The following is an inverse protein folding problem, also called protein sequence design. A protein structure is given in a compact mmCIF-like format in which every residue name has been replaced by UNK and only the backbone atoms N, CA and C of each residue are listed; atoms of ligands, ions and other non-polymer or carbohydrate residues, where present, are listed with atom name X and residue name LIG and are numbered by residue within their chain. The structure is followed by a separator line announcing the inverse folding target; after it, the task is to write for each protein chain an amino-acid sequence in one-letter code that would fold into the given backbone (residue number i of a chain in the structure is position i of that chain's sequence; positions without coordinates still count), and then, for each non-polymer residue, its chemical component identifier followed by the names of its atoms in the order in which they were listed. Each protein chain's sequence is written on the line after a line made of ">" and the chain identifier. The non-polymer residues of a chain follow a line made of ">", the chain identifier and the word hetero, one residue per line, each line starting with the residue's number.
data_IF_372106658808
#
_entry.id   IF_372106658808
#
_cell.length_a   1.000
_cell.length_b   1.000
_cell.length_c   1.000
_cell.angle_alpha   90.00
_cell.angle_beta   90.00
_cell.angle_gamma   90.00
#
_symmetry.space_group_name_H-M   'P 1'
#
loop_
_entity.id
_entity.type
_entity.pdbx_description
1 polymer ?
#
# COMPACT_ATOMS: atom_id res chain seq x y z
N UNK A 1 52.31 4.70 -36.59
CA UNK A 1 53.17 5.87 -37.65
C UNK A 1 53.42 7.15 -36.16
N UNK A 2 54.18 7.25 -36.01
CA UNK A 2 54.48 8.25 -34.87
C UNK A 2 55.06 9.81 -35.99
N UNK A 3 54.81 10.72 -35.27
CA UNK A 3 55.49 11.64 -35.55
C UNK A 3 55.35 12.29 -33.93
N UNK A 4 56.64 13.34 -33.64
CA UNK A 4 56.99 13.86 -32.77
C UNK A 4 57.85 14.96 -33.07
N UNK A 5 57.86 16.05 -31.62
CA UNK A 5 58.60 16.94 -31.88
C UNK A 5 58.43 18.55 -30.58
N UNK A 6 59.37 18.96 -29.98
CA UNK A 6 59.79 19.59 -29.06
C UNK A 6 61.11 19.94 -29.68
N UNK A 7 61.77 21.65 -29.11
CA UNK A 7 60.82 22.14 -27.42
C UNK A 7 61.42 23.66 -28.06
N UNK A 8 60.94 24.28 -27.06
CA UNK A 8 61.52 25.82 -26.35
C UNK A 8 62.75 26.82 -27.03
N UNK A 9 62.69 27.79 -26.65
CA UNK A 9 62.86 28.49 -25.53
C UNK A 9 62.29 30.16 -25.99
N UNK A 10 62.11 31.30 -24.98
CA UNK A 10 62.14 31.16 -23.45
C UNK A 10 63.53 32.30 -22.71
N UNK A 11 62.87 33.28 -22.49
CA UNK A 11 63.75 34.50 -22.01
C UNK A 11 63.48 35.63 -20.79
N UNK A 12 64.37 36.18 -20.07
CA UNK A 12 64.54 37.04 -19.12
C UNK A 12 63.52 37.65 -18.07
N UNK A 13 63.91 37.63 -16.31
CA UNK A 13 64.11 38.35 -15.19
C UNK A 13 64.19 40.26 -15.29
N UNK A 14 63.15 40.65 -14.24
CA UNK A 14 64.18 41.93 -13.84
C UNK A 14 63.44 41.86 -12.51
N UNK A 15 64.26 42.33 -11.51
CA UNK A 15 63.40 42.21 -10.44
C UNK A 15 64.16 43.76 -9.67
N UNK A 16 63.09 44.60 -8.85
CA UNK A 16 63.16 46.06 -8.65
C UNK A 16 62.71 46.02 -6.63
N UNK A 17 63.04 46.68 -5.74
CA UNK A 17 62.31 46.70 -4.61
C UNK A 17 62.79 47.99 -3.72
N UNK A 18 62.13 48.57 -2.81
CA UNK A 18 62.13 49.48 -1.74
C UNK A 18 61.91 50.52 -2.51
N UNK A 19 61.13 51.81 -1.32
CA UNK A 19 61.37 52.02 0.08
C UNK A 19 60.04 52.23 0.68
N UNK A 20 59.99 52.52 1.98
CA UNK A 20 59.56 53.39 3.25
C UNK A 20 58.44 54.58 2.96
N UNK A 21 56.98 54.30 3.56
CA UNK A 21 56.57 55.59 3.74
C UNK A 21 55.52 55.24 5.07
N UNK A 22 55.05 56.27 6.53
CA UNK A 22 54.73 55.47 7.24
C UNK A 22 53.83 56.57 7.99
N UNK A 23 52.62 56.14 8.55
CA UNK A 23 51.58 56.63 9.15
C UNK A 23 50.74 58.32 9.30
N UNK A 24 49.33 58.27 9.92
CA UNK A 24 49.11 57.27 11.00
C UNK A 24 47.42 56.97 10.63
N UNK A 25 46.95 56.75 12.67
CA UNK A 25 45.79 56.26 12.62
C UNK A 25 44.43 56.89 13.05
N UNK A 26 43.98 55.71 13.31
CA UNK A 26 42.25 55.48 13.63
C UNK A 26 40.97 56.16 13.24
N UNK A 27 39.96 55.83 13.40
CA UNK A 27 39.16 54.98 14.60
C UNK A 27 38.49 53.95 14.07
N UNK A 28 38.44 52.63 14.99
CA UNK A 28 37.40 51.77 15.57
C UNK A 28 35.65 51.84 14.48
N UNK A 29 35.59 50.40 14.10
CA UNK A 29 34.54 49.69 14.01
C UNK A 29 34.22 48.54 15.34
N UNK A 30 32.60 48.81 15.41
CA UNK A 30 32.53 48.05 16.65
C UNK A 30 32.87 46.00 16.43
N UNK A 31 33.19 45.63 17.53
CA UNK A 31 33.44 43.74 17.20
C UNK A 31 31.41 43.56 17.46
N UNK A 32 30.79 42.48 15.91
CA UNK A 32 29.63 42.03 16.20
C UNK A 32 29.89 40.52 17.43
N UNK A 33 29.20 41.35 18.59
CA UNK A 33 29.03 40.28 20.03
C UNK A 33 27.55 39.45 20.10
N UNK A 34 27.89 38.41 20.31
CA UNK A 34 26.76 37.68 20.42
C UNK A 34 25.34 37.49 19.24
N UNK A 35 25.01 36.74 18.40
CA UNK A 35 23.87 36.24 17.73
C UNK A 35 23.55 34.94 18.06
N UNK A 36 24.62 34.29 18.66
CA UNK A 36 24.44 32.34 18.66
C UNK A 36 23.41 32.25 20.18
N UNK A 37 23.14 33.01 20.91
CA UNK A 37 22.40 32.65 22.57
C UNK A 37 21.09 33.17 22.02
N UNK A 38 20.75 33.55 21.06
CA UNK A 38 19.59 33.79 20.62
C UNK A 38 18.57 33.00 19.94
N UNK A 39 19.57 32.23 19.14
CA UNK A 39 18.73 31.00 18.83
C UNK A 39 18.55 29.80 19.74
N UNK A 40 19.65 29.79 20.20
CA UNK A 40 19.27 28.36 21.45
C UNK A 40 18.32 28.81 21.96
N UNK A 41 17.65 29.84 22.79
CA UNK A 41 16.91 30.54 23.61
C UNK A 41 15.35 30.42 22.88
N UNK A 42 15.71 30.56 21.89
CA UNK A 42 14.25 30.43 20.85
C UNK A 42 13.66 28.78 20.22
N UNK A 43 15.20 27.92 20.13
CA UNK A 43 14.76 26.68 20.34
C UNK A 43 14.25 25.98 21.20
N UNK A 44 14.77 26.32 22.02
CA UNK A 44 14.45 25.91 23.83
C UNK A 44 12.55 26.79 23.84
N UNK A 45 12.91 27.69 23.44
CA UNK A 45 11.36 28.02 24.10
C UNK A 45 10.19 27.25 23.12
N UNK A 46 10.61 27.07 22.22
CA UNK A 46 9.58 26.36 21.15
C UNK A 46 9.39 24.63 21.34
N UNK A 47 10.87 24.40 22.18
CA UNK A 47 10.91 22.72 22.74
C UNK A 47 9.79 22.76 24.12
N UNK A 48 9.91 23.92 24.84
CA UNK A 48 9.23 24.00 26.59
C UNK A 48 7.55 24.57 25.82
N UNK A 49 7.03 24.85 24.75
CA UNK A 49 5.97 25.58 23.99
C UNK A 49 5.09 24.74 23.45
N UNK A 50 6.07 23.59 22.93
CA UNK A 50 5.95 21.67 22.57
C UNK A 50 5.85 20.62 23.67
N UNK A 51 6.31 20.93 24.89
CA UNK A 51 5.72 20.31 26.17
C UNK A 51 4.85 20.80 27.10
N UNK A 52 4.17 21.68 26.70
CA UNK A 52 3.20 22.30 27.38
C UNK A 52 1.80 21.83 27.77
N UNK A 53 1.13 20.91 28.87
CA UNK A 53 0.38 20.51 28.34
C UNK A 53 -0.65 20.70 27.71
N UNK A 54 -1.29 21.89 27.69
CA UNK A 54 -2.32 22.81 26.70
C UNK A 54 -2.15 22.70 25.21
N UNK A 55 -0.72 22.63 24.72
CA UNK A 55 -0.56 22.70 23.31
C UNK A 55 -0.82 21.25 23.04
N UNK A 56 -0.11 19.63 23.71
CA UNK A 56 -0.10 18.45 23.46
C UNK A 56 -1.68 18.79 23.25
N UNK A 57 -2.65 18.93 24.39
CA UNK A 57 -3.90 18.54 24.23
C UNK A 57 -4.48 19.01 22.97
N UNK A 58 -3.94 20.60 22.67
CA UNK A 58 -4.94 21.47 21.03
C UNK A 58 -4.30 20.75 19.84
N UNK A 59 -3.05 20.07 19.59
CA UNK A 59 -2.49 19.47 18.96
C UNK A 59 -2.82 17.52 18.79
N UNK A 60 -3.23 17.39 19.18
CA UNK A 60 -3.89 15.64 19.55
C UNK A 60 -5.04 16.25 19.10
N UNK A 61 -6.37 17.17 19.64
CA UNK A 61 -7.48 17.46 18.83
C UNK A 61 -7.31 17.96 17.71
N UNK A 62 -6.62 18.59 17.08
CA UNK A 62 -6.32 18.86 15.48
C UNK A 62 -5.65 17.35 14.98
N UNK A 63 -4.63 16.83 15.41
CA UNK A 63 -4.38 15.65 14.73
C UNK A 63 -6.11 14.22 14.54
N UNK A 64 -6.88 14.55 15.82
CA UNK A 64 -7.99 14.10 15.53
C UNK A 64 -9.16 14.59 15.21
N UNK A 65 -8.96 16.09 14.74
CA UNK A 65 -9.63 16.59 13.65
C UNK A 65 -9.36 15.98 11.86
N UNK A 66 -8.00 15.93 11.99
CA UNK A 66 -7.42 15.29 10.61
C UNK A 66 -8.17 13.88 10.03
N UNK A 67 -7.67 13.61 11.92
CA UNK A 67 -7.90 11.80 10.71
C UNK A 67 -9.34 11.07 11.09
N UNK A 68 -10.15 11.89 11.94
CA UNK A 68 -11.29 11.44 12.19
C UNK A 68 -12.47 12.50 11.62
N UNK A 69 -12.11 13.66 10.62
CA UNK A 69 -13.33 14.52 10.21
C UNK A 69 -13.13 15.26 9.03
N UNK A 70 -11.83 14.84 8.56
CA UNK A 70 -11.38 15.23 7.28
C UNK A 70 -12.16 14.88 6.07
N UNK A 71 -12.01 13.08 6.03
CA UNK A 71 -12.00 12.25 5.03
C UNK A 71 -13.97 12.14 5.09
N UNK A 72 -14.27 12.45 3.96
CA UNK A 72 -16.01 12.60 3.47
C UNK A 72 -16.06 10.56 3.71
N UNK A 73 -15.34 10.07 3.85
CA UNK A 73 -16.14 8.65 4.40
C UNK A 73 -15.95 8.28 6.02
N UNK A 74 -15.79 8.83 6.65
CA UNK A 74 -15.61 8.84 8.03
C UNK A 74 -17.19 9.31 8.44
N UNK A 75 -18.03 9.71 7.76
CA UNK A 75 -19.51 9.67 7.92
C UNK A 75 -19.58 8.39 8.22
N UNK A 76 -19.24 7.07 7.81
CA UNK A 76 -19.71 5.66 8.32
C UNK A 76 -18.84 4.96 9.15
N UNK A 77 -17.62 6.11 10.43
CA UNK A 77 -17.17 6.05 11.38
C UNK A 77 -17.87 4.95 12.35
N UNK A 78 -19.67 6.00 12.62
CA UNK A 78 -20.47 5.53 13.35
C UNK A 78 -21.08 4.29 13.10
N UNK A 79 -21.03 3.62 12.15
CA UNK A 79 -21.58 2.32 11.99
C UNK A 79 -20.96 0.85 12.86
N UNK A 80 -19.37 1.18 12.78
CA UNK A 80 -18.51 0.24 14.03
C UNK A 80 -19.45 -0.02 15.02
N UNK A 81 -19.28 0.61 16.11
CA UNK A 81 -19.89 1.08 17.22
C UNK A 81 -21.47 0.87 17.65
N UNK A 82 -21.93 1.05 16.66
CA UNK A 82 -23.56 0.53 16.25
C UNK A 82 -23.17 -1.23 15.89
N UNK A 83 -22.79 -1.60 15.52
CA UNK A 83 -22.50 -3.21 14.72
C UNK A 83 -22.16 -3.55 16.40
N UNK A 84 -21.77 -3.49 17.04
CA UNK A 84 -20.93 -3.86 18.49
C UNK A 84 -22.37 -3.72 19.33
N UNK A 85 -22.90 -2.65 19.20
CA UNK A 85 -24.33 -2.30 20.21
C UNK A 85 -25.69 -3.32 19.63
N UNK A 86 -25.72 -3.36 18.17
CA UNK A 86 -26.31 -4.18 17.83
C UNK A 86 -26.31 -5.55 18.22
N UNK A 87 -25.21 -5.97 18.11
CA UNK A 87 -24.75 -7.49 18.49
C UNK A 87 -25.13 -8.07 20.12
N UNK A 88 -24.92 -6.55 21.06
CA UNK A 88 -25.61 -7.21 22.27
C UNK A 88 -26.94 -6.79 22.13
N UNK A 89 -27.77 -6.11 21.64
CA UNK A 89 -28.94 -5.75 21.82
C UNK A 89 -30.09 -6.95 21.06
N UNK A 90 -29.28 -7.70 20.31
CA UNK A 90 -30.51 -8.35 19.46
C UNK A 90 -29.25 -9.41 18.86
N UNK A 91 -29.40 -10.78 19.42
CA UNK A 91 -29.28 -11.92 19.28
C UNK A 91 -29.61 -12.76 17.91
N UNK A 92 -30.56 -12.35 17.05
CA UNK A 92 -31.15 -12.71 15.93
C UNK A 92 -30.74 -11.81 14.87
N UNK A 93 -30.14 -10.89 14.79
CA UNK A 93 -29.74 -9.77 13.67
C UNK A 93 -28.86 -9.72 13.36
N UNK A 94 -28.03 -11.29 12.52
CA UNK A 94 -26.48 -11.72 11.98
C UNK A 94 -26.43 -10.68 10.90
N UNK A 95 -27.14 -10.38 10.28
CA UNK A 95 -27.01 -9.97 8.52
C UNK A 95 -27.11 -7.81 8.80
N UNK A 96 -27.24 -7.87 9.94
CA UNK A 96 -27.23 -6.06 10.15
C UNK A 96 -25.80 -6.53 10.92
N UNK A 97 -25.61 -7.26 11.80
CA UNK A 97 -24.18 -6.88 12.57
C UNK A 97 -23.29 -6.58 11.56
N UNK A 98 -23.07 -8.04 10.94
CA UNK A 98 -22.07 -8.05 9.71
C UNK A 98 -22.38 -6.42 8.48
N UNK A 99 -23.62 -5.96 8.38
CA UNK A 99 -23.40 -5.45 6.93
C UNK A 99 -22.86 -3.89 7.97
N UNK A 100 -23.12 -3.73 9.38
CA UNK A 100 -22.67 -2.84 10.00
C UNK A 100 -21.13 -2.19 10.28
N UNK A 101 -20.64 -4.24 10.51
CA UNK A 101 -19.31 -4.18 10.96
C UNK A 101 -18.16 -3.51 9.65
N UNK A 102 -18.96 -3.95 8.48
CA UNK A 102 -18.53 -3.86 6.81
C UNK A 102 -18.58 -2.50 6.85
N UNK A 103 -19.12 -1.99 7.29
CA UNK A 103 -19.42 -0.20 6.95
C UNK A 103 -19.03 0.17 8.01
N UNK A 104 -18.55 -0.25 8.63
CA UNK A 104 -18.03 0.71 9.98
C UNK A 104 -15.99 0.05 9.98
N UNK A 105 -15.93 -0.70 9.11
CA UNK A 105 -14.32 -0.77 8.97
C UNK A 105 -14.28 -0.23 7.16
N UNK A 106 -14.85 0.44 6.60
CA UNK A 106 -14.52 0.76 5.73
C UNK A 106 -13.58 2.38 5.74
N UNK A 107 -13.89 2.77 6.82
CA UNK A 107 -13.20 4.63 6.98
C UNK A 107 -12.06 4.05 7.49
N UNK A 108 -11.96 2.76 8.61
CA UNK A 108 -10.95 2.68 9.49
C UNK A 108 -9.85 1.94 8.73
N UNK A 109 -9.80 1.19 8.11
CA UNK A 109 -8.90 0.89 6.53
C UNK A 109 -8.38 1.98 5.75
N UNK A 110 -9.26 2.86 5.43
CA UNK A 110 -8.80 4.32 4.73
C UNK A 110 -7.93 5.02 5.58
N UNK A 111 -8.33 5.54 7.00
CA UNK A 111 -7.19 6.02 8.14
C UNK A 111 -6.11 5.26 8.30
N UNK A 112 -6.14 3.68 8.10
CA UNK A 112 -4.92 2.99 8.08
C UNK A 112 -3.99 2.86 7.24
N UNK A 113 -4.49 3.29 6.04
CA UNK A 113 -3.49 3.25 4.91
C UNK A 113 -2.78 5.13 4.68
N UNK A 114 -3.72 5.93 5.00
CA UNK A 114 -3.44 7.30 5.67
C UNK A 114 -2.21 7.28 6.82
N UNK A 115 -2.37 7.05 7.90
CA UNK A 115 -1.87 6.78 9.02
C UNK A 115 -0.01 5.56 8.77
N UNK A 116 -0.32 4.79 7.45
CA UNK A 116 0.78 4.20 7.45
C UNK A 116 1.65 5.11 6.30
N UNK A 117 1.02 5.81 5.66
CA UNK A 117 1.66 6.59 4.30
C UNK A 117 2.67 7.90 5.07
N UNK A 118 1.87 8.57 6.32
CA UNK A 118 1.88 9.63 7.23
C UNK A 118 3.96 9.20 7.76
N UNK A 119 3.47 7.47 8.17
CA UNK A 119 4.40 7.58 8.86
C UNK A 119 5.86 6.76 7.96
N UNK A 120 5.59 6.27 7.12
CA UNK A 120 6.79 6.34 5.95
C UNK A 120 7.36 7.24 5.40
N UNK A 121 7.00 8.37 5.40
CA UNK A 121 7.73 9.78 4.99
C UNK A 121 8.05 10.20 5.91
N UNK A 122 8.42 9.87 7.32
CA UNK A 122 10.00 9.76 8.28
C UNK A 122 10.25 8.57 8.59
N UNK A 123 10.08 7.96 7.91
CA UNK A 123 11.41 6.48 8.39
C UNK A 123 11.72 6.11 7.03
N UNK A 124 11.84 7.12 6.08
CA UNK A 124 12.71 6.54 5.12
C UNK A 124 12.18 5.32 3.72
N UNK A 125 12.74 5.49 2.65
CA UNK A 125 11.69 4.60 1.48
C UNK A 125 12.31 3.41 2.27
N UNK A 126 13.18 2.43 2.63
CA UNK A 126 13.43 1.21 3.06
C UNK A 126 12.20 0.38 4.32
N UNK A 127 12.06 1.53 5.22
CA UNK A 127 11.08 1.19 6.07
C UNK A 127 10.24 1.27 5.83
N UNK A 128 9.61 3.01 5.29
CA UNK A 128 8.53 2.87 4.88
C UNK A 128 7.73 2.43 3.85
N UNK A 129 8.76 1.10 2.82
CA UNK A 129 8.28 0.39 1.97
C UNK A 129 7.91 -0.83 2.54
N UNK A 130 8.41 -1.88 3.61
CA UNK A 130 7.79 -2.17 4.69
C UNK A 130 6.65 -2.06 5.37
N UNK A 131 6.47 -1.10 6.30
CA UNK A 131 5.05 -0.54 6.10
C UNK A 131 4.20 -0.72 6.09
N UNK A 132 4.47 -0.01 4.58
CA UNK A 132 3.60 0.35 3.47
C UNK A 132 2.96 -1.26 3.30
N UNK A 133 3.94 -2.36 3.17
CA UNK A 133 3.71 -3.50 2.57
C UNK A 133 2.85 -4.01 3.64
N UNK A 134 3.13 -4.07 4.72
CA UNK A 134 2.73 -4.49 5.96
C UNK A 134 1.18 -4.34 6.24
N UNK A 135 1.06 -2.88 6.76
CA UNK A 135 0.03 -1.92 7.20
C UNK A 135 -1.01 -1.65 6.13
N UNK A 136 -0.93 -1.47 4.67
CA UNK A 136 -1.90 -1.48 3.77
C UNK A 136 -2.64 -2.19 3.61
N UNK A 137 -2.14 -3.95 3.78
CA UNK A 137 -2.80 -5.18 3.80
C UNK A 137 -3.47 -5.41 4.91
N UNK A 138 -2.82 -4.65 5.96
CA UNK A 138 -3.20 -4.86 7.37
C UNK A 138 -4.96 -5.18 7.56
N UNK A 139 -5.41 -4.88 6.85
CA UNK A 139 -7.47 -4.79 7.09
C UNK A 139 -7.56 -6.64 6.71
N UNK A 140 -7.20 -7.03 5.70
CA UNK A 140 -6.93 -8.23 5.05
C UNK A 140 -6.94 -9.41 5.77
N UNK A 141 -5.27 -8.83 6.19
CA UNK A 141 -5.04 -10.01 7.14
C UNK A 141 -5.14 -9.68 8.25
N UNK A 142 -5.85 -9.16 8.80
CA UNK A 142 -6.91 -8.84 10.63
C UNK A 142 -7.87 -9.93 10.28
N UNK A 143 -8.80 -9.64 9.46
CA UNK A 143 -9.91 -10.57 9.36
C UNK A 143 -9.36 -11.55 8.57
N UNK A 144 -8.40 -12.16 7.89
CA UNK A 144 -8.09 -13.20 7.88
C UNK A 144 -7.52 -14.22 8.80
N UNK A 145 -6.66 -13.51 10.13
CA UNK A 145 -6.20 -14.44 11.29
C UNK A 145 -7.64 -14.38 12.10
N UNK A 146 -9.00 -13.49 12.45
CA UNK A 146 -10.15 -13.86 12.70
C UNK A 146 -10.25 -15.06 12.35
N UNK A 147 -11.02 -15.14 10.57
CA UNK A 147 -11.16 -16.21 10.35
C UNK A 147 -10.92 -17.53 10.40
N UNK A 148 -9.48 -17.76 10.10
CA UNK A 148 -8.67 -18.77 10.22
C UNK A 148 -8.47 -18.95 11.86
N UNK A 149 -8.64 -18.70 13.61
CA UNK A 149 -8.84 -18.42 14.35
C UNK A 149 -10.03 -19.11 14.27
N UNK A 150 -11.58 -18.90 14.13
CA UNK A 150 -12.30 -19.50 13.64
C UNK A 150 -12.57 -21.05 13.47
N UNK A 151 -11.25 -20.98 12.57
CA UNK A 151 -11.69 -22.57 11.25
C UNK A 151 -11.95 -22.32 9.95
N UNK A 152 -12.30 -21.35 10.20
CA UNK A 152 -13.00 -20.90 8.68
C UNK A 152 -11.96 -20.82 7.57
N UNK A 153 -11.10 -21.37 7.11
CA UNK A 153 -10.04 -21.51 6.26
C UNK A 153 -10.74 -21.51 4.47
N UNK A 154 -11.71 -21.67 4.68
CA UNK A 154 -12.38 -21.42 2.85
C UNK A 154 -12.77 -19.80 2.85
N UNK A 155 -13.26 -18.94 3.72
CA UNK A 155 -13.48 -17.53 3.99
C UNK A 155 -11.94 -17.05 3.96
N UNK A 156 -10.86 -16.71 4.42
CA UNK A 156 -9.69 -16.68 4.43
C UNK A 156 -9.15 -16.83 2.71
N UNK A 157 -9.65 -17.88 2.10
CA UNK A 157 -8.89 -18.25 1.03
C UNK A 157 -10.03 -17.37 -0.45
N UNK A 158 -10.94 -17.67 -0.25
CA UNK A 158 -12.06 -16.83 -0.82
C UNK A 158 -12.03 -15.68 -0.74
N UNK A 159 -11.35 -15.05 0.34
CA UNK A 159 -11.37 -13.59 0.52
C UNK A 159 -9.92 -12.98 -0.03
N UNK A 160 -8.56 -13.53 0.34
CA UNK A 160 -7.76 -13.09 -0.34
C UNK A 160 -7.31 -13.35 -1.68
N UNK A 161 -8.10 -14.01 -2.43
CA UNK A 161 -8.23 -14.27 -3.87
C UNK A 161 -9.22 -13.33 -4.39
N UNK A 162 -10.80 -13.30 -3.41
CA UNK A 162 -11.40 -12.18 -4.42
C UNK A 162 -10.25 -11.14 -3.59
N UNK A 163 -9.35 -10.56 -3.11
CA UNK A 163 -8.99 -9.24 -3.15
C UNK A 163 -8.16 -8.99 -4.32
N UNK A 164 -7.60 -9.99 -4.85
CA UNK A 164 -6.79 -10.07 -6.27
C UNK A 164 -7.48 -9.84 -7.25
N UNK A 165 -8.66 -10.70 -7.58
CA UNK A 165 -9.96 -10.63 -8.33
C UNK A 165 -10.49 -9.24 -8.34
N UNK A 166 -10.84 -8.48 -7.15
CA UNK A 166 -11.61 -7.04 -6.95
C UNK A 166 -10.23 -5.94 -7.81
N UNK A 167 -8.93 -6.35 -7.69
CA UNK A 167 -7.60 -5.56 -7.82
C UNK A 167 -7.84 -5.17 -9.33
N UNK A 168 -7.41 -6.36 -9.61
CA UNK A 168 -7.36 -7.05 -11.05
C UNK A 168 -8.70 -6.54 -11.88
N UNK A 169 -9.97 -6.78 -11.62
CA UNK A 169 -10.82 -6.90 -12.73
C UNK A 169 -11.85 -5.16 -12.50
N UNK A 170 -11.94 -5.45 -11.20
CA UNK A 170 -12.74 -4.50 -10.87
C UNK A 170 -12.53 -3.30 -10.29
N UNK A 171 -11.17 -2.86 -10.04
CA UNK A 171 -10.74 -1.45 -9.90
C UNK A 171 -9.83 -0.95 -10.99
N UNK A 172 -9.06 -1.93 -11.71
CA UNK A 172 -8.56 -1.77 -12.93
C UNK A 172 -9.79 -1.50 -14.42
N UNK A 173 -11.00 -2.16 -13.98
CA UNK A 173 -11.85 -1.74 -15.09
C UNK A 173 -12.46 -0.68 -14.63
N UNK A 174 -13.19 -0.18 -13.50
CA UNK A 174 -13.44 1.21 -13.64
C UNK A 174 -12.22 1.94 -13.43
N UNK A 175 -11.01 1.89 -13.11
CA UNK A 175 -10.20 3.07 -13.46
C UNK A 175 -10.26 3.39 -14.79
N UNK A 176 -10.12 1.98 -15.57
CA UNK A 176 -9.41 2.54 -17.37
C UNK A 176 -10.98 2.95 -17.65
N UNK A 177 -12.13 2.51 -17.19
CA UNK A 177 -13.82 2.91 -17.60
C UNK A 177 -13.97 4.71 -17.03
N UNK A 178 -13.18 4.93 -15.92
CA UNK A 178 -13.21 6.60 -15.70
C UNK A 178 -12.62 7.37 -16.32
N UNK A 179 -11.26 6.77 -16.38
CA UNK A 179 -10.65 7.57 -17.15
C UNK A 179 -10.37 7.83 -18.31
N UNK A 180 -10.55 7.06 -19.13
CA UNK A 180 -11.26 6.65 -20.55
C UNK A 180 -12.42 7.69 -20.95
N UNK A 181 -13.83 7.82 -19.95
CA UNK A 181 -14.43 8.50 -20.23
C UNK A 181 -14.21 10.43 -19.94
N UNK A 182 -13.38 10.39 -18.51
CA UNK A 182 -13.17 11.74 -18.71
C UNK A 182 -11.68 12.22 -19.46
N UNK A 183 -11.29 11.43 -20.18
CA UNK A 183 -10.61 11.67 -21.33
C UNK A 183 -10.54 11.30 -22.29
N UNK A 184 -12.14 11.11 -23.07
CA UNK A 184 -12.46 10.45 -24.38
C UNK A 184 -11.73 11.35 -25.50
N UNK A 185 -11.03 12.57 -25.35
CA UNK A 185 -10.17 12.94 -26.47
C UNK A 185 -8.80 12.70 -26.58
N UNK A 186 -8.28 12.03 -25.70
CA UNK A 186 -6.59 11.83 -25.60
C UNK A 186 -6.45 9.71 -24.82
N UNK A 187 -5.30 9.84 -25.67
CA UNK A 187 -4.77 8.55 -25.36
C UNK A 187 -3.95 8.55 -23.85
N UNK A 188 -4.61 7.79 -23.09
CA UNK A 188 -3.69 7.67 -21.56
C UNK A 188 -2.40 6.61 -21.51
N UNK A 189 -1.54 7.34 -21.43
CA UNK A 189 0.08 6.64 -21.55
C UNK A 189 0.26 6.36 -20.24
N UNK A 190 1.33 4.52 -20.01
CA UNK A 190 1.74 4.35 -18.78
C UNK A 190 2.99 3.63 -19.63
N UNK A 191 4.00 3.70 -18.33
CA UNK A 191 5.40 2.96 -18.49
C UNK A 191 5.38 1.29 -18.56
N UNK A 192 5.37 0.98 -19.51
CA UNK A 192 5.44 -0.63 -19.86
C UNK A 192 6.23 -1.21 -19.13
N UNK A 193 7.77 -0.83 -18.90
CA UNK A 193 8.39 -1.64 -18.20
C UNK A 193 8.10 -2.11 -16.63
N UNK A 194 7.18 -0.75 -16.21
CA UNK A 194 6.93 -0.78 -14.82
C UNK A 194 5.60 -2.02 -14.60
N UNK A 195 5.06 -1.70 -15.59
CA UNK A 195 3.92 -2.82 -16.10
C UNK A 195 3.86 -4.39 -16.15
N UNK A 196 4.66 -4.69 -17.01
CA UNK A 196 5.44 -5.80 -17.10
C UNK A 196 6.29 -6.13 -15.96
N UNK A 197 7.40 -6.08 -15.43
CA UNK A 197 7.95 -6.35 -14.83
C UNK A 197 6.60 -6.72 -13.34
N UNK A 198 5.61 -5.77 -12.97
CA UNK A 198 5.04 -5.95 -11.84
C UNK A 198 3.99 -6.85 -12.11
N UNK A 199 3.42 -7.29 -13.62
CA UNK A 199 2.45 -8.39 -13.87
C UNK A 199 3.33 -9.43 -14.16
N UNK A 200 4.75 -9.63 -14.55
CA UNK A 200 5.44 -10.76 -14.51
C UNK A 200 5.64 -11.43 -12.70
N UNK A 201 5.85 -10.46 -11.86
CA UNK A 201 5.92 -11.09 -10.40
C UNK A 201 4.70 -11.94 -9.94
N UNK A 202 3.91 -10.77 -10.66
CA UNK A 202 2.24 -11.67 -10.05
C UNK A 202 1.68 -13.19 -10.90
N UNK A 203 2.09 -13.11 -12.06
CA UNK A 203 2.16 -14.25 -12.55
C UNK A 203 3.31 -15.36 -11.90
N UNK A 204 4.51 -15.10 -11.15
CA UNK A 204 5.41 -16.25 -11.14
C UNK A 204 4.27 -16.62 -9.70
N UNK A 205 4.12 -15.31 -9.12
CA UNK A 205 3.01 -15.68 -7.56
C UNK A 205 2.04 -16.54 -7.65
N UNK A 206 1.23 -16.35 -8.82
CA UNK A 206 -0.01 -17.38 -8.99
C UNK A 206 0.48 -18.63 -9.64
N UNK A 207 1.90 -18.72 -10.57
CA UNK A 207 2.21 -20.07 -10.37
C UNK A 207 2.97 -20.64 -9.68
N UNK A 208 3.24 -20.19 -8.34
CA UNK A 208 3.63 -20.65 -6.75
C UNK A 208 2.35 -21.06 -6.31
N UNK A 209 1.61 -20.66 -6.59
CA UNK A 209 0.12 -21.04 -5.95
C UNK A 209 -1.13 -22.21 -6.35
N UNK A 210 -0.67 -21.83 -7.87
CA UNK A 210 -1.15 -23.27 -8.57
C UNK A 210 -0.26 -24.70 -8.06
N UNK A 211 1.25 -24.85 -8.09
CA UNK A 211 1.51 -26.31 -7.50
C UNK A 211 0.74 -26.70 -6.75
N UNK A 212 0.75 -26.58 -5.28
CA UNK A 212 -0.47 -27.65 -4.68
C UNK A 212 -1.90 -27.94 -5.10
N UNK A 213 -2.77 -26.68 -6.01
CA UNK A 213 -3.94 -27.08 -6.36
C UNK A 213 -3.99 -28.15 -7.55
N UNK A 214 -2.68 -28.05 -8.10
CA UNK A 214 -2.86 -28.94 -9.32
C UNK A 214 -2.67 -30.55 -8.51
N UNK A 215 -1.68 -30.37 -7.51
CA UNK A 215 -1.80 -31.68 -7.01
C UNK A 215 -2.43 -32.00 -6.26
N UNK A 216 -3.39 -31.47 -5.77
CA UNK A 216 -4.72 -32.06 -5.45
C UNK A 216 -6.02 -32.51 -6.65
N UNK A 217 -5.67 -31.76 -7.15
CA UNK A 217 -6.68 -32.17 -8.47
C UNK A 217 -6.39 -33.33 -9.14
N UNK A 218 -4.91 -33.88 -9.15
CA UNK A 218 -4.41 -34.75 -10.16
C UNK A 218 -4.56 -36.17 -9.93
N UNK A 219 -4.36 -35.87 -8.11
CA UNK A 219 -4.53 -36.80 -6.88
C UNK A 219 -3.64 -37.85 -7.02
N UNK A 220 -2.05 -37.60 -7.39
CA UNK A 220 -1.04 -37.52 -7.36
C UNK A 220 -0.06 -37.61 -6.03
N UNK A 221 -0.97 -37.40 -4.95
CA UNK A 221 -0.51 -37.42 -3.56
C UNK A 221 0.05 -38.76 -2.94
N UNK A 222 1.59 -38.64 -2.73
CA UNK A 222 1.89 -39.49 -1.84
C UNK A 222 0.78 -40.03 -0.27
N UNK A 223 0.52 -38.68 0.45
CA UNK A 223 -0.13 -39.11 1.12
C UNK A 223 -1.27 -37.97 1.20
N UNK A 224 -2.73 -38.81 0.63
CA UNK A 224 -4.25 -38.11 0.68
C UNK A 224 -4.52 -36.46 1.90
N UNK A 225 -4.22 -35.10 1.23
CA UNK A 225 -4.63 -34.17 2.07
C UNK A 225 -3.37 -33.83 3.18
N UNK A 226 -2.35 -34.59 3.31
CA UNK A 226 -0.79 -34.13 4.12
C UNK A 226 -0.07 -33.90 3.25
N UNK A 227 0.20 -34.30 2.07
CA UNK A 227 0.90 -33.63 1.03
C UNK A 227 0.66 -32.77 0.28
N UNK A 228 -0.13 -32.07 0.71
CA UNK A 228 -0.87 -30.59 -0.14
C UNK A 228 -0.63 -29.76 0.95
N UNK A 229 -1.10 -30.06 2.16
CA UNK A 229 -0.77 -29.17 3.73
C UNK A 229 0.39 -28.91 3.45
N UNK A 230 1.73 -29.70 3.59
CA UNK A 230 2.87 -29.93 3.31
C UNK A 230 3.69 -28.93 2.48
N UNK A 231 3.56 -29.46 0.96
CA UNK A 231 3.72 -28.75 -0.39
C UNK A 231 2.96 -27.08 0.11
N UNK A 232 1.89 -26.92 0.08
CA UNK A 232 1.39 -25.24 1.01
C UNK A 232 2.04 -24.29 1.46
N UNK A 233 2.72 -25.12 3.03
CA UNK A 233 3.58 -24.51 4.28
C UNK A 233 5.01 -24.45 3.36
N UNK A 234 5.51 -25.69 2.53
CA UNK A 234 6.71 -25.62 2.15
C UNK A 234 7.00 -24.26 1.11
N UNK A 235 6.22 -24.29 -0.14
CA UNK A 235 5.70 -23.12 -1.14
C UNK A 235 5.61 -21.70 -0.58
N UNK A 236 4.85 -21.46 0.66
CA UNK A 236 4.75 -20.69 1.65
C UNK A 236 5.45 -19.74 1.95
N UNK A 237 6.76 -20.61 2.69
CA UNK A 237 8.09 -20.64 2.89
C UNK A 237 9.12 -19.96 2.21
N UNK A 238 8.96 -20.27 0.59
CA UNK A 238 9.81 -19.93 -0.31
C UNK A 238 9.47 -18.60 -0.76
N UNK A 239 7.84 -18.34 -0.81
CA UNK A 239 7.34 -17.23 -1.52
C UNK A 239 7.21 -15.55 -0.81
N UNK A 240 7.19 -16.50 1.09
CA UNK A 240 7.88 -15.20 1.85
C UNK A 240 9.58 -14.71 1.81
N UNK A 241 10.46 -15.67 1.48
CA UNK A 241 11.63 -15.99 1.00
C UNK A 241 12.16 -14.48 -0.38
N UNK A 242 11.01 -15.09 -0.99
CA UNK A 242 11.26 -14.27 -2.37
C UNK A 242 11.33 -12.63 -2.19
N UNK A 243 9.79 -12.54 -1.66
CA UNK A 243 9.17 -11.65 -1.32
C UNK A 243 9.84 -10.51 -0.44
N UNK A 244 10.54 -11.12 0.49
CA UNK A 244 12.10 -10.06 1.20
C UNK A 244 13.00 -9.79 -0.03
N UNK A 245 12.79 -11.09 -0.62
CA UNK A 245 14.58 -10.90 -1.25
C UNK A 245 13.93 -9.59 -2.11
N UNK A 246 12.64 -9.80 -2.64
CA UNK A 246 12.44 -8.56 -3.69
C UNK A 246 12.38 -7.29 -3.03
N UNK A 247 11.64 -7.38 -1.94
CA UNK A 247 11.61 -6.18 -1.06
C UNK A 247 13.16 -5.25 -0.62
N UNK A 248 13.66 -6.52 -0.57
CA UNK A 248 15.02 -5.89 -0.49
C UNK A 248 16.13 -5.54 -1.71
N UNK A 249 15.58 -5.87 -2.95
CA UNK A 249 16.25 -5.95 -4.44
C UNK A 249 15.51 -4.19 -4.89
N UNK A 250 14.34 -4.05 -4.87
CA UNK A 250 13.64 -2.65 -4.70
C UNK A 250 13.90 -1.21 -4.23
N UNK A 251 14.21 -1.80 -2.72
CA UNK A 251 14.48 -0.83 -1.92
C UNK A 251 15.87 -0.15 -1.60
N UNK A 252 17.03 -1.58 -2.30
CA UNK A 252 18.21 -1.34 -2.02
C UNK A 252 18.79 -1.09 -3.62
N UNK A 253 18.06 -1.74 -4.15
CA UNK A 253 19.32 -1.96 -5.87
C UNK A 253 18.63 -0.81 -7.25
N UNK A 254 17.27 -0.98 -6.84
CA UNK A 254 16.49 -0.38 -7.99
C UNK A 254 15.72 1.14 -7.72
N UNK A 255 16.57 1.64 -6.95
CA UNK A 255 15.58 3.02 -6.25
C UNK A 255 15.48 4.28 -7.13
N UNK A 256 15.48 4.17 -8.61
CA UNK A 256 15.79 5.12 -9.52
C UNK A 256 14.53 4.57 -10.80
N UNK A 257 14.36 3.08 -10.37
CA UNK A 257 13.08 2.22 -10.99
C UNK A 257 11.58 2.54 -10.77
N UNK A 258 11.86 2.19 -9.28
CA UNK A 258 10.57 2.34 -8.28
C UNK A 258 10.64 3.33 -7.58
N UNK A 259 11.21 4.11 -7.47
CA UNK A 259 10.11 5.54 -7.00
C UNK A 259 9.39 5.84 -7.94
N UNK A 260 8.21 6.61 -7.00
CA UNK A 260 7.13 6.99 -8.06
C UNK A 260 7.11 7.65 -8.98
N UNK A 261 6.54 7.43 -10.01
CA UNK A 261 6.51 8.35 -11.39
C UNK A 261 5.84 9.66 -11.24
N UNK A 262 6.71 10.51 -10.48
CA UNK A 262 5.92 11.75 -9.54
C UNK A 262 7.08 12.42 -8.64
N UNK A 263 8.14 11.67 -8.50
CA UNK A 263 9.10 12.34 -7.36
C UNK A 263 10.03 13.37 -7.53
N UNK A 264 10.25 12.64 -9.12
CA UNK A 264 11.93 13.04 -9.44
C UNK A 264 12.16 14.22 -10.37
N UNK A 265 10.70 15.06 -10.53
CA UNK A 265 10.36 16.38 -11.24
C UNK A 265 10.18 17.11 -10.35
N UNK A 266 9.93 16.82 -8.78
CA UNK A 266 8.99 17.69 -7.96
C UNK A 266 9.75 17.95 -6.50
N UNK A 267 10.68 16.90 -6.17
CA UNK A 267 11.60 16.88 -4.77
C UNK A 267 12.41 17.55 -4.49
N UNK A 268 12.45 19.14 -4.49
CA UNK A 268 12.78 19.90 -4.11
C UNK A 268 12.29 21.29 -2.82
N UNK A 269 11.01 21.35 -3.52
CA UNK A 269 10.10 22.20 -2.34
C UNK A 269 8.41 21.86 -2.08
N UNK A 270 8.08 20.85 -2.26
CA UNK A 270 6.58 20.42 -1.69
C UNK A 270 6.87 19.44 -0.66
N UNK A 271 8.06 18.38 -0.50
CA UNK A 271 7.91 17.29 0.71
C UNK A 271 8.17 17.51 1.94
N UNK A 272 8.21 19.54 2.38
CA UNK A 272 7.42 19.66 3.35
C UNK A 272 6.15 19.99 3.87
N UNK A 273 5.04 20.31 3.01
CA UNK A 273 3.95 20.42 2.92
C UNK A 273 3.11 19.11 3.06
N UNK A 274 3.61 17.70 2.19
CA UNK A 274 2.80 16.28 2.54
C UNK A 274 2.16 15.47 4.08
N UNK A 275 3.42 16.40 5.23
CA UNK A 275 3.56 15.95 6.94
C UNK A 275 2.44 16.48 7.33
N UNK A 276 1.24 15.93 6.68
CA UNK A 276 -0.10 16.67 7.87
C UNK A 276 0.12 16.33 9.65
N UNK A 277 0.51 15.19 9.69
CA UNK A 277 0.08 14.75 11.42
C UNK A 277 1.93 14.49 11.67
N UNK A 278 2.20 14.56 13.42
CA UNK A 278 3.99 13.94 13.72
C UNK A 278 3.70 12.93 13.67
N UNK A 279 5.65 11.96 13.59
CA UNK A 279 5.87 10.45 13.31
C UNK A 279 5.11 9.99 14.75
N UNK A 280 5.21 10.48 15.91
CA UNK A 280 4.23 9.76 17.28
C UNK A 280 3.07 9.51 17.15
N UNK A 281 2.13 10.32 16.69
CA UNK A 281 0.68 10.84 16.40
C UNK A 281 0.08 9.66 15.34
N UNK A 282 1.22 9.86 13.94
CA UNK A 282 0.92 8.20 13.16
C UNK A 282 1.07 7.09 13.74
N UNK A 283 2.38 6.91 14.62
CA UNK A 283 2.18 6.11 15.32
C UNK A 283 0.92 5.42 16.13
N UNK A 284 0.92 6.53 16.86
CA UNK A 284 -0.89 6.31 17.56
C UNK A 284 -1.48 6.21 17.41
N UNK A 285 -2.11 6.65 15.87
CA UNK A 285 -3.22 6.46 15.15
C UNK A 285 -3.20 4.99 14.45
N UNK A 286 -2.20 4.49 14.26
CA UNK A 286 -1.74 3.09 13.17
C UNK A 286 -2.14 1.98 14.58
N UNK A 287 -1.80 2.70 15.71
CA UNK A 287 -1.91 1.11 16.42
C UNK A 287 -3.23 1.40 17.43
N UNK A 288 -4.28 2.88 17.17
CA UNK A 288 -5.44 2.60 17.67
C UNK A 288 -6.96 1.97 16.72
N UNK A 289 -6.30 2.66 15.24
CA UNK A 289 -7.16 2.27 13.86
C UNK A 289 -6.76 0.57 13.93
N UNK A 290 -5.23 -0.03 14.15
CA UNK A 290 -5.59 -1.44 14.06
C UNK A 290 -6.16 -2.27 15.22
N UNK A 291 -6.34 -1.42 16.66
CA UNK A 291 -7.40 -2.28 17.68
C UNK A 291 -8.91 -2.20 17.17
N UNK A 292 -9.21 -0.98 16.79
CA UNK A 292 -10.46 -0.85 15.95
C UNK A 292 -11.07 -1.92 15.05
N UNK A 293 -10.16 -1.97 13.70
CA UNK A 293 -10.19 -2.84 12.89
C UNK A 293 -10.57 -3.99 13.24
N UNK A 294 -9.19 -4.60 14.49
CA UNK A 294 -9.31 -5.69 15.37
C UNK A 294 -11.07 -6.08 15.87
N UNK A 295 -10.85 -5.54 16.82
CA UNK A 295 -12.57 -5.48 17.27
C UNK A 295 -13.47 -5.88 16.41
N UNK A 296 -13.77 -5.04 15.31
CA UNK A 296 -15.11 -4.83 14.43
C UNK A 296 -14.76 -6.45 13.22
N UNK A 297 -13.53 -6.93 13.12
CA UNK A 297 -13.39 -8.14 12.16
C UNK A 297 -13.48 -9.00 12.98
N UNK A 298 -13.46 -9.59 14.51
CA UNK A 298 -14.48 -10.02 15.62
C UNK A 298 -15.56 -10.37 15.01
N UNK A 299 -16.53 -9.49 15.36
CA UNK A 299 -18.33 -9.43 14.89
C UNK A 299 -18.45 -9.24 13.50
N UNK A 300 -17.40 -9.04 12.91
CA UNK A 300 -17.54 -9.23 11.34
C UNK A 300 -17.63 -10.85 11.21
N UNK A 301 -16.40 -11.31 11.54
CA UNK A 301 -15.99 -12.72 11.03
C UNK A 301 -17.45 -13.55 11.71
N UNK A 302 -17.54 -13.45 12.86
CA UNK A 302 -18.54 -13.78 13.75
C UNK A 302 -20.39 -14.05 13.02
N UNK A 303 -20.17 -13.10 12.31
CA UNK A 303 -21.37 -12.43 11.59
C UNK A 303 -21.86 -13.37 10.29
N UNK A 304 -20.49 -13.57 9.66
CA UNK A 304 -20.71 -14.32 7.89
C UNK A 304 -21.40 -14.92 7.77
N UNK A 305 -21.92 -16.08 8.72
CA UNK A 305 -22.51 -17.76 8.43
C UNK A 305 -23.92 -16.82 8.59
N UNK A 306 -24.33 -16.26 9.89
CA UNK A 306 -25.90 -15.33 9.70
C UNK A 306 -26.09 -14.84 8.85
N UNK A 307 -25.31 -13.80 8.09
CA UNK A 307 -25.60 -12.89 7.42
C UNK A 307 -25.68 -13.78 5.66
N UNK A 308 -25.00 -14.83 5.55
CA UNK A 308 -25.51 -15.52 4.42
C UNK A 308 -26.76 -16.24 4.46
N UNK A 309 -27.20 -16.63 5.81
CA UNK A 309 -28.70 -17.22 5.80
C UNK A 309 -29.22 -16.06 5.75
N UNK A 310 -29.38 -14.52 6.68
CA UNK A 310 -30.34 -13.96 6.37
C UNK A 310 -30.94 -12.93 5.15
N UNK A 311 -29.51 -12.67 4.22
CA UNK A 311 -29.10 -12.20 3.01
C UNK A 311 -29.60 -13.37 1.46
N UNK A 312 -29.51 -14.40 1.92
CA UNK A 312 -29.69 -15.62 0.94
C UNK A 312 -28.22 -15.77 -0.10
N UNK A 313 -27.28 -15.21 0.35
CA UNK A 313 -26.26 -14.63 -0.31
C UNK A 313 -25.14 -16.00 0.09
N UNK A 314 -24.57 -17.08 -0.50
CA UNK A 314 -23.44 -18.01 -0.42
C UNK A 314 -22.16 -17.16 0.19
N UNK A 315 -21.92 -17.37 1.30
CA UNK A 315 -20.61 -17.57 2.24
C UNK A 315 -19.28 -17.25 1.05
N UNK A 316 -19.32 -17.96 0.00
CA UNK A 316 -18.54 -17.39 -1.09
C UNK A 316 -18.69 -16.42 -1.94
N UNK A 317 -19.43 -16.01 -2.31
CA UNK A 317 -20.09 -14.57 -3.11
C UNK A 317 -19.63 -13.53 -1.39
N UNK A 318 -20.17 -13.61 -0.23
CA UNK A 318 -19.96 -12.55 1.04
C UNK A 318 -18.00 -12.74 1.00
N UNK A 319 -17.43 -13.63 0.60
CA UNK A 319 -15.86 -13.79 1.03
C UNK A 319 -15.33 -13.19 -0.08
N UNK A 320 -15.36 -13.78 -1.16
CA UNK A 320 -15.11 -13.46 -2.73
C UNK A 320 -15.59 -12.44 -3.43
N UNK A 321 -16.35 -11.40 -3.20
CA UNK A 321 -16.86 -10.14 -3.69
C UNK A 321 -16.98 -8.73 -1.80
N UNK A 322 -17.44 -8.86 -1.11
CA UNK A 322 -18.26 -8.16 -0.22
C UNK A 322 -16.91 -7.51 1.07
N UNK A 323 -16.33 -8.81 1.31
CA UNK A 323 -14.90 -8.57 2.17
C UNK A 323 -13.82 -7.98 1.33
N UNK A 324 -13.31 -8.02 0.38
CA UNK A 324 -12.27 -7.04 -0.63
C UNK A 324 -12.98 -5.81 -1.52
N UNK A 325 -13.76 -5.63 -1.80
CA UNK A 325 -14.45 -4.33 -1.89
C UNK A 325 -14.50 -3.57 -0.52
N UNK A 326 -14.76 -3.92 0.78
CA UNK A 326 -14.20 -2.82 1.84
C UNK A 326 -12.79 -3.21 2.32
N UNK A 327 -12.58 -4.03 2.50
CA UNK A 327 -10.83 -3.93 2.83
C UNK A 327 -10.03 -2.94 2.34
N UNK A 328 -9.88 -3.24 0.80
CA UNK A 328 -9.32 -2.06 -0.23
C UNK A 328 -10.21 -1.44 -0.55
N UNK A 329 -11.35 -0.71 -0.11
CA UNK A 329 -12.36 0.12 -0.49
C UNK A 329 -11.51 1.78 -1.19
N UNK A 330 -10.36 2.23 0.15
CA UNK A 330 -9.20 3.45 -0.03
C UNK A 330 -8.85 3.35 -1.28
N UNK A 331 -7.93 2.14 -1.37
CA UNK A 331 -7.14 2.10 -2.76
C UNK A 331 -7.85 1.67 -3.85
N UNK A 332 -8.78 1.31 -3.92
CA UNK A 332 -10.13 1.68 -5.17
C UNK A 332 -10.06 2.40 -5.59
N UNK A 333 -10.75 3.77 -4.28
CA UNK A 333 -11.02 4.95 -4.72
C UNK A 333 -10.29 5.61 -4.97
N UNK A 334 -8.83 5.62 -4.56
CA UNK A 334 -7.86 5.88 -5.06
C UNK A 334 -7.21 5.94 -6.65
N UNK A 335 -6.74 4.82 -6.90
CA UNK A 335 -7.07 4.18 -8.18
C UNK A 335 -7.61 4.63 -9.02
N UNK A 336 -8.93 4.76 -8.96
CA UNK A 336 -9.74 4.96 -9.90
C UNK A 336 -9.78 7.01 -10.20
N UNK A 337 -9.53 7.80 -8.85
CA UNK A 337 -9.16 8.90 -8.54
C UNK A 337 -7.72 9.28 -9.82
N UNK A 338 -6.73 8.30 -9.53
CA UNK A 338 -5.67 8.65 -10.55
C UNK A 338 -6.17 8.32 -11.72
N UNK A 339 -6.78 7.72 -12.18
CA UNK A 339 -6.96 7.21 -13.47
C UNK A 339 -7.74 8.25 -13.97
N UNK A 340 -8.56 9.04 -13.64
CA UNK A 340 -9.29 10.22 -13.70
C UNK A 340 -8.56 11.53 -13.27
N UNK A 341 -7.25 11.80 -13.12
CA UNK A 341 -6.50 12.61 -13.26
C UNK A 341 -4.97 11.95 -14.25
N UNK A 342 -5.30 11.48 -15.21
CA UNK A 342 -3.84 11.03 -16.08
C UNK A 342 -3.34 10.00 -15.32
N UNK A 343 -2.87 9.99 -14.16
CA UNK A 343 -1.44 9.14 -13.64
C UNK A 343 -2.51 7.59 -13.63
N UNK A 344 -2.48 7.01 -15.11
CA UNK A 344 -2.69 5.68 -15.41
C UNK A 344 -1.26 5.04 -14.45
N UNK A 345 0.34 5.11 -14.30
CA UNK A 345 1.19 4.53 -14.05
C UNK A 345 1.03 4.09 -12.58
N UNK A 346 0.22 5.56 -11.41
CA UNK A 346 0.19 5.09 -10.08
C UNK A 346 -1.24 4.54 -10.26
N UNK A 347 -2.13 4.26 -10.56
CA UNK A 347 -3.15 3.60 -10.89
C UNK A 347 -3.12 1.90 -10.87
N UNK A 348 -2.02 1.55 -11.89
CA UNK A 348 -1.57 0.30 -12.04
C UNK A 348 -0.57 -0.19 -11.00
N UNK A 349 0.31 0.68 -10.03
CA UNK A 349 0.77 0.67 -9.47
C UNK A 349 0.07 0.29 -7.83
N UNK A 350 -0.91 0.99 -7.49
CA UNK A 350 -1.53 0.61 -6.33
C UNK A 350 -2.15 -1.04 -6.75
N UNK A 351 -3.09 -0.81 -7.86
CA UNK A 351 -3.60 -2.21 -8.48
C UNK A 351 -3.25 -3.37 -7.97
N UNK A 352 -1.79 -2.96 -9.28
CA UNK A 352 -1.39 -4.35 -9.20
C UNK A 352 0.17 -4.59 -7.95
N UNK A 353 0.38 -3.63 -7.45
CA UNK A 353 0.98 -3.99 -6.16
C UNK A 353 0.74 -4.26 -5.10
N UNK A 354 -0.59 -3.88 -5.08
CA UNK A 354 -1.63 -4.63 -3.71
C UNK A 354 -1.78 -6.18 -4.13
N UNK A 355 -1.77 -6.29 -5.76
CA UNK A 355 -2.22 -7.64 -5.77
C UNK A 355 -0.53 -9.06 -5.64
N UNK A 356 -0.06 -8.15 -5.68
CA UNK A 356 1.48 -8.81 -5.73
C UNK A 356 1.97 -9.02 -4.10
N UNK A 357 1.41 -7.91 -3.09
CA UNK A 357 1.81 -8.05 -2.44
C UNK A 357 0.74 -8.93 -1.49
N UNK A 358 -0.40 -9.06 -1.92
CA UNK A 358 -1.33 -10.46 -1.27
C UNK A 358 -1.42 -11.15 -1.39
N UNK A 359 -0.78 -11.61 -2.77
CA UNK A 359 -0.44 -13.09 -3.66
C UNK A 359 1.08 -13.90 -2.99
N UNK A 360 2.20 -12.59 -3.06
CA UNK A 360 3.81 -12.98 -2.06
C UNK A 360 3.73 -12.93 -0.75
N UNK A 361 2.99 -12.26 -0.19
CA UNK A 361 3.57 -12.08 1.70
C UNK A 361 2.02 -12.20 2.16
N UNK A 362 0.67 -11.66 2.25
CA UNK A 362 -0.37 -12.28 3.18
C UNK A 362 -0.69 -13.55 2.57
N UNK A 363 -1.07 -14.11 1.69
CA UNK A 363 -1.49 -15.65 1.44
C UNK A 363 -0.37 -16.72 2.35
N UNK A 364 0.91 -16.33 1.65
CA UNK A 364 1.84 -17.32 2.70
C UNK A 364 1.72 -17.18 3.56
N UNK A 365 1.59 -15.58 4.32
CA UNK A 365 1.87 -15.59 5.72
C UNK A 365 0.56 -16.53 6.25
N UNK A 366 -0.77 -16.28 5.51
CA UNK A 366 -1.65 -17.00 6.74
C UNK A 366 -1.86 -18.63 6.67
N UNK A 367 -0.82 -19.12 5.58
CA UNK A 367 -0.76 -20.72 6.06
C UNK A 367 0.26 -20.30 6.89
N UNK A 368 1.41 -20.08 7.13
CA UNK A 368 2.62 -20.16 8.26
C UNK A 368 1.51 -19.65 9.69
N UNK A 369 0.73 -19.01 9.72
CA UNK A 369 0.15 -18.46 11.07
C UNK A 369 -0.76 -19.40 11.25
N UNK A 370 -1.39 -20.07 9.95
CA UNK A 370 -2.36 -21.25 10.00
C UNK A 370 -1.60 -22.62 11.02
N UNK A 371 -0.51 -22.67 10.22
CA UNK A 371 0.41 -24.04 10.84
C UNK A 371 1.11 -23.62 12.44
N UNK A 372 1.55 -22.49 12.50
CA UNK A 372 1.48 -22.13 14.29
C UNK A 372 0.46 -21.81 15.37
N UNK A 373 -0.69 -21.81 14.42
CA UNK A 373 -2.24 -21.73 15.24
C UNK A 373 -3.00 -23.36 15.26
N UNK A 374 -1.44 -24.26 14.42
CA UNK A 374 -2.50 -26.05 14.48
C UNK A 374 -3.65 -25.77 13.59
N UNK A 375 -4.01 -24.83 12.85
CA UNK A 375 -5.05 -24.82 11.86
C UNK A 375 -4.32 -24.84 9.87
N UNK A 376 -5.05 -26.10 9.37
CA UNK A 376 -4.58 -26.56 8.23
C UNK A 376 -4.97 -25.28 7.03
N UNK A 377 -4.40 -24.62 7.47
CA UNK A 377 -4.29 -23.27 5.97
C UNK A 377 -3.84 -24.14 4.69
N UNK A 378 -3.91 -24.36 3.66
CA UNK A 378 -3.27 -24.62 2.28
C UNK A 378 -3.43 -24.08 0.96
N UNK A 379 -2.42 -23.59 0.07
CA UNK A 379 -2.72 -23.14 -0.90
C UNK A 379 -3.89 -23.48 -2.15
N UNK A 380 -4.62 -24.60 -1.70
CA UNK A 380 -5.69 -24.68 -2.69
C UNK A 380 -6.70 -23.98 -2.75
N UNK A 381 -6.79 -22.94 -3.66
CA UNK A 381 -8.11 -22.40 -3.48
C UNK A 381 -9.20 -22.99 -4.40
N UNK A 382 -9.41 -24.45 -5.06
CA UNK A 382 -9.85 -25.65 -5.82
C UNK A 382 -9.59 -24.81 -7.33
N UNK A 383 -10.26 -25.47 -7.94
CA UNK A 383 -10.03 -25.95 -9.70
C UNK A 383 -10.21 -24.29 -10.50
N UNK A 384 -11.96 -24.12 -9.69
CA UNK A 384 -12.78 -23.23 -10.15
C UNK A 384 -12.13 -21.64 -10.43
N UNK A 385 -11.63 -21.06 -8.66
CA UNK A 385 -11.02 -20.28 -8.29
C UNK A 385 -9.36 -19.90 -8.91
N UNK A 386 -8.85 -21.26 -8.73
CA UNK A 386 -7.77 -20.95 -9.46
C UNK A 386 -7.44 -20.92 -10.64
N UNK A 387 -8.47 -21.23 -11.26
CA UNK A 387 -7.80 -21.35 -13.05
C UNK A 387 -8.87 -19.80 -13.55
N UNK A 388 -9.94 -19.26 -12.40
CA UNK A 388 -10.37 -17.79 -12.33
C UNK A 388 -9.24 -16.91 -12.69
N UNK A 389 -8.48 -16.92 -11.44
CA UNK A 389 -7.23 -15.83 -10.50
C UNK A 389 -6.14 -15.89 -12.19
N UNK A 390 -5.69 -17.35 -12.49
CA UNK A 390 -4.89 -17.61 -13.50
C UNK A 390 -5.33 -16.84 -15.11
N UNK A 391 -6.74 -17.11 -15.53
CA UNK A 391 -7.42 -16.20 -16.38
C UNK A 391 -7.35 -14.80 -16.66
N UNK A 392 -7.98 -14.57 -14.97
CA UNK A 392 -7.76 -12.82 -14.94
C UNK A 392 -6.21 -12.37 -14.62
N UNK A 393 -5.00 -13.02 -14.33
CA UNK A 393 -3.45 -12.51 -14.43
C UNK A 393 -3.48 -12.69 -16.22
N UNK A 394 -3.55 -13.48 -16.81
CA UNK A 394 -3.01 -13.66 -18.09
C UNK A 394 -4.26 -12.56 -18.94
N UNK A 395 -5.54 -11.89 -18.83
CA UNK A 395 -5.91 -10.91 -19.20
C UNK A 395 -5.75 -9.66 -18.85
N UNK A 396 -5.47 -9.54 -17.68
CA UNK A 396 -4.61 -8.48 -17.16
C UNK A 396 -3.16 -7.95 -18.26
N UNK A 397 -2.31 -9.02 -17.93
CA UNK A 397 -0.99 -8.95 -18.55
C UNK A 397 -1.18 -8.56 -20.01
N UNK A 398 -2.31 -9.84 -20.52
CA UNK A 398 -2.27 -9.36 -22.18
C UNK A 398 -2.90 -7.49 -22.32
N UNK A 399 -3.62 -7.24 -21.63
CA UNK A 399 -4.34 -5.79 -21.74
C UNK A 399 -3.05 -4.78 -21.91
N UNK A 400 -1.83 -5.06 -20.39
CA UNK A 400 -0.89 -4.11 -20.31
C UNK A 400 0.23 -4.49 -21.52
N UNK A 401 -0.05 -5.22 -22.25
CA UNK A 401 1.24 -5.31 -23.50
C UNK A 401 0.58 -5.11 -24.59
N UNK A 402 -1.17 -4.92 -24.88
CA UNK A 402 -1.74 -4.57 -26.00
C UNK A 402 -2.31 -3.15 -26.10
N UNK A 403 -1.39 -2.66 -26.69
CA UNK A 403 -1.36 -0.71 -26.46
C UNK A 403 -2.17 -0.48 -27.05
N UNK A 404 -2.99 0.51 -26.51
CA UNK A 404 -4.22 1.51 -27.52
C UNK A 404 -5.52 1.09 -27.79
N UNK A 405 -5.59 -0.11 -27.88
CA UNK A 405 -7.09 -0.96 -28.85
C UNK A 405 -7.85 -0.90 -27.99
N UNK A 406 -7.89 -1.23 -26.58
CA UNK A 406 -9.03 -2.14 -25.88
C UNK A 406 -9.63 -0.82 -25.41
N UNK A 407 -8.85 0.16 -24.44
CA UNK A 407 -9.52 1.61 -24.02
C UNK A 407 -10.68 2.27 -24.68
N UNK A 408 -9.88 2.07 -26.82
CA UNK A 408 -10.03 2.90 -27.77
C UNK A 408 -11.87 2.15 -28.15
N UNK A 409 -11.50 0.70 -27.90
CA UNK A 409 -12.84 -0.29 -28.23
C UNK A 409 -14.30 -0.31 -27.57
N UNK A 410 -13.43 -0.06 -26.08
CA UNK A 410 -14.91 0.01 -24.91
C UNK A 410 -15.13 1.54 -25.02
N UNK A 411 -14.53 2.40 -25.18
CA UNK A 411 -15.11 4.06 -24.90
C UNK A 411 -15.24 4.56 -26.26
N UNK A 412 -15.47 4.05 -27.53
CA UNK A 412 -15.75 4.58 -28.74
C UNK A 412 -17.07 3.82 -28.78
N UNK A 413 -17.07 2.32 -28.64
CA UNK A 413 -18.56 2.06 -28.52
C UNK A 413 -19.30 2.51 -27.68
N UNK A 414 -19.28 2.91 -26.57
CA UNK A 414 -20.17 3.99 -25.55
C UNK A 414 -20.83 5.18 -26.09
N UNK A 415 -19.47 6.05 -26.80
CA UNK A 415 -19.61 7.29 -27.44
C UNK A 415 -20.10 7.38 -28.84
N UNK A 416 -20.39 6.32 -28.91
CA UNK A 416 -21.74 6.02 -30.42
C UNK A 416 -23.26 5.51 -29.85
N UNK A 417 -23.63 5.60 -28.50
CA UNK A 417 -24.61 5.26 -28.26
C UNK A 417 -25.87 6.34 -27.75
#
# INVERSE_FOLDING_TARGET
>A
MMVAEKPAPGVFQVHEAADDEQEPASPSSPRKMHSLDFEHIGALAAVAESLAPGSRWRRALTSARFVIFQAKINVLLPFGPLAIVLHYLSGTHQGWVFLFSLIGITPLAERLGYATEQLACYTGPTVGGLLNATFGNATEMIISIYALKNGMIRVVQQSLLGSILSNMLLVLGCAFFAGGLVHSDRDQVFNKASAVVNSGLLLMAVLGLMFPAVLHFTHSEAQYGKSEVALSRFSSCIMLVAYASYLFFQLKSHRSMYSPIGDEEEATEEDEDEKEITQWEAICWLFMLTIWISILSGYLVDAIQGASESLNLPVAFISVILLPIVGNAAEHASAIMFAMKNKLDITLGVAIGSSTQISMFVIPFCVVIGWMMGREMDLNFQLFETATLFITVLVVAFMLQAHQTILKALCSSCATS
#
